data_IF_555491780048
#
_entry.id   IF_555491780048
#
_cell.length_a   1.000
_cell.length_b   1.000
_cell.length_c   1.000
_cell.angle_alpha   90.00
_cell.angle_beta   90.00
_cell.angle_gamma   90.00
#
_symmetry.space_group_name_H-M   'P 1'
#
loop_
_entity.id
_entity.type
_entity.pdbx_description
1 polymer ?
#
# COMPACT_ATOMS: atom_id res chain seq x y z
N UNK A 1 -9.00 -5.68 11.68
CA UNK A 1 -8.29 -5.90 10.65
C UNK A 1 -7.02 -5.47 11.33
N UNK A 2 -5.76 -5.71 11.35
CA UNK A 2 -4.68 -5.38 11.88
C UNK A 2 -3.50 -5.01 10.93
N UNK A 3 -2.80 -4.11 10.72
CA UNK A 3 -1.97 -3.64 10.13
C UNK A 3 -0.40 -3.78 11.29
N UNK A 4 0.17 -4.84 10.21
CA UNK A 4 1.85 -5.20 10.90
C UNK A 4 2.92 -3.79 10.77
N UNK A 5 2.45 -2.49 10.03
CA UNK A 5 2.67 -1.26 9.53
C UNK A 5 3.09 -0.95 11.48
N UNK A 6 2.39 -0.93 12.48
CA UNK A 6 2.43 -0.27 13.31
C UNK A 6 3.41 -1.06 14.42
N UNK A 7 4.30 -2.07 14.12
CA UNK A 7 5.46 -3.02 14.64
C UNK A 7 6.42 -2.33 13.98
N UNK A 8 7.29 -1.55 14.19
CA UNK A 8 8.69 -0.48 14.54
C UNK A 8 9.56 -1.74 14.11
N UNK A 9 10.43 -1.66 13.27
CA UNK A 9 11.53 -2.41 12.73
C UNK A 9 11.22 -3.95 12.63
N UNK A 10 9.72 -4.62 12.91
CA UNK A 10 9.44 -5.80 12.42
C UNK A 10 9.99 -6.18 10.80
N UNK A 11 10.37 -7.44 10.97
CA UNK A 11 10.61 -7.70 9.74
C UNK A 11 9.25 -8.71 8.57
N UNK A 12 9.37 -7.77 8.13
CA UNK A 12 7.34 -8.20 7.55
C UNK A 12 7.92 -9.09 6.62
N UNK A 13 6.53 -10.50 6.01
CA UNK A 13 6.36 -10.97 5.31
C UNK A 13 5.44 -11.13 5.33
N UNK A 14 4.61 -11.23 3.71
CA UNK A 14 3.28 -12.03 3.78
C UNK A 14 3.00 -13.50 3.76
N UNK A 15 2.12 -14.21 4.36
CA UNK A 15 1.60 -15.29 4.16
C UNK A 15 2.06 -16.16 2.94
N UNK A 16 1.84 -15.41 1.73
CA UNK A 16 1.78 -16.05 0.29
C UNK A 16 2.69 -14.93 -0.10
N UNK A 17 3.82 -15.13 -1.64
CA UNK A 17 4.67 -14.81 -1.75
C UNK A 17 3.90 -14.22 -2.99
N UNK A 18 4.28 -13.02 -3.42
CA UNK A 18 3.98 -12.08 -4.62
C UNK A 18 5.22 -11.75 -6.08
N UNK A 19 4.86 -12.14 -6.76
CA UNK A 19 6.41 -12.39 -7.68
C UNK A 19 7.51 -13.09 -7.67
N UNK A 20 8.20 -12.01 -6.93
CA UNK A 20 9.58 -12.92 -6.60
C UNK A 20 9.69 -12.59 -4.82
N UNK A 21 9.20 -12.20 -4.06
CA UNK A 21 9.24 -11.68 -2.62
C UNK A 21 8.07 -12.03 -2.16
N UNK A 22 8.51 -12.24 -0.51
CA UNK A 22 7.37 -12.37 0.29
C UNK A 22 7.90 -10.88 1.22
N UNK A 23 8.48 -10.33 1.39
CA UNK A 23 9.11 -9.05 1.84
C UNK A 23 8.06 -7.89 1.91
N UNK A 24 7.31 -7.91 2.35
CA UNK A 24 6.11 -6.54 2.34
C UNK A 24 6.91 -4.89 1.84
N UNK A 25 8.54 -4.98 2.73
CA UNK A 25 8.65 -3.76 2.88
C UNK A 25 9.76 -4.06 0.90
N UNK A 26 9.69 -4.78 0.59
CA UNK A 26 10.26 -5.05 -0.82
C UNK A 26 9.33 -5.20 -2.24
N UNK A 27 7.91 -5.64 -2.27
CA UNK A 27 6.80 -5.52 -3.10
C UNK A 27 7.00 -4.44 -3.71
N UNK A 28 7.09 -4.27 -5.35
CA UNK A 28 7.04 -3.80 -6.33
C UNK A 28 5.79 -4.01 -7.30
N UNK A 29 5.60 -3.07 -8.54
CA UNK A 29 4.63 -2.94 -9.00
C UNK A 29 4.74 -4.03 -10.11
N UNK A 30 6.63 -4.94 -10.70
CA UNK A 30 6.67 -5.52 -11.17
C UNK A 30 6.03 -7.32 -10.91
N UNK A 31 6.30 -6.95 -9.05
CA UNK A 31 6.14 -8.60 -8.47
C UNK A 31 4.19 -8.95 -8.92
N UNK A 32 3.46 -7.59 -8.63
CA UNK A 32 1.81 -8.06 -9.10
C UNK A 32 2.05 -8.28 -10.62
N UNK A 33 2.57 -7.90 -11.53
CA UNK A 33 2.10 -8.22 -12.79
C UNK A 33 2.80 -9.58 -12.93
N UNK A 34 4.19 -10.09 -12.13
CA UNK A 34 4.56 -11.56 -12.25
C UNK A 34 3.03 -12.00 -11.75
N UNK A 35 3.09 -11.98 -10.85
CA UNK A 35 1.92 -12.75 -9.69
C UNK A 35 0.38 -12.81 -11.20
N UNK A 36 0.00 -11.87 -11.91
CA UNK A 36 -0.84 -11.89 -13.31
C UNK A 36 -0.48 -12.97 -13.78
N UNK A 37 0.59 -13.18 -14.48
CA UNK A 37 1.38 -14.10 -15.26
C UNK A 37 1.52 -15.42 -14.68
N UNK A 38 1.62 -15.60 -13.56
CA UNK A 38 1.41 -16.87 -12.60
C UNK A 38 -0.30 -17.51 -12.58
N UNK A 39 -1.13 -16.57 -12.34
CA UNK A 39 -2.69 -16.35 -12.20
C UNK A 39 -3.32 -16.70 -13.68
N UNK A 40 -2.63 -16.34 -14.94
CA UNK A 40 -3.23 -16.38 -15.76
C UNK A 40 -3.77 -15.23 -16.15
N UNK A 41 -4.21 -14.46 -15.31
CA UNK A 41 -4.64 -13.26 -15.77
C UNK A 41 -4.26 -11.76 -16.33
N UNK A 42 -5.19 -11.02 -16.37
CA UNK A 42 -4.89 -10.06 -17.99
C UNK A 42 -4.26 -8.97 -17.35
N UNK A 43 -2.52 -9.24 -17.65
CA UNK A 43 -1.89 -7.58 -17.07
C UNK A 43 -2.51 -5.99 -17.08
N UNK A 44 -3.75 -5.76 -18.14
CA UNK A 44 -3.83 -4.53 -18.05
C UNK A 44 -5.09 -4.49 -17.02
N UNK A 45 -5.80 -5.69 -16.69
CA UNK A 45 -6.67 -5.65 -15.61
C UNK A 45 -5.78 -5.42 -14.37
N UNK A 46 -4.91 -5.88 -14.03
CA UNK A 46 -3.58 -6.45 -12.45
C UNK A 46 -3.35 -4.76 -12.61
N UNK A 47 -2.71 -3.92 -13.62
CA UNK A 47 -2.50 -2.62 -13.63
C UNK A 47 -3.32 -1.92 -12.98
N UNK A 48 -4.73 -2.17 -13.95
CA UNK A 48 -5.88 -0.79 -13.64
C UNK A 48 -6.08 -1.24 -11.58
N UNK A 49 -6.35 -2.92 -11.01
CA UNK A 49 -6.76 -2.63 -9.93
C UNK A 49 -5.50 -2.06 -9.17
N UNK A 50 -4.11 -2.21 -9.48
CA UNK A 50 -2.79 -1.73 -8.66
C UNK A 50 -3.55 0.03 -9.11
N UNK A 51 -3.63 0.34 -9.82
CA UNK A 51 -3.88 1.94 -9.91
C UNK A 51 -4.85 2.29 -9.21
N UNK A 52 -6.44 1.63 -9.41
CA UNK A 52 -7.58 1.97 -8.46
C UNK A 52 -7.53 1.74 -6.96
N UNK A 53 -6.33 0.71 -6.62
CA UNK A 53 -6.13 1.01 -4.83
C UNK A 53 -5.38 1.94 -4.72
N UNK A 54 -3.95 2.07 -5.62
CA UNK A 54 -3.64 2.70 -4.59
C UNK A 54 -3.87 4.07 -4.89
N UNK A 55 -4.95 4.76 -6.06
CA UNK A 55 -5.46 6.04 -5.88
C UNK A 55 -6.74 6.13 -4.98
N UNK A 56 -7.49 5.14 -4.96
CA UNK A 56 -8.12 4.46 -3.84
C UNK A 56 -7.35 5.01 -2.09
N UNK A 57 -6.84 4.66 -2.01
CA UNK A 57 -5.78 4.64 -0.74
C UNK A 57 -5.33 6.19 -0.45
N UNK A 58 -4.71 6.35 -2.03
CA UNK A 58 -4.47 7.96 -1.22
C UNK A 58 -5.25 8.81 -1.18
N UNK A 59 -6.88 8.98 -1.70
CA UNK A 59 -7.97 9.65 -1.32
C UNK A 59 -8.24 9.35 0.02
N UNK A 60 -8.40 8.18 0.81
CA UNK A 60 -9.27 8.38 1.59
C UNK A 60 -8.46 8.52 3.19
N UNK A 61 -6.82 8.19 2.76
CA UNK A 61 -6.05 8.28 4.35
C UNK A 61 -6.43 9.22 5.14
N UNK A 62 -6.31 10.08 4.86
CA UNK A 62 -6.09 11.85 5.15
C UNK A 62 -7.63 11.74 5.61
N UNK A 63 -8.37 11.87 5.61
CA UNK A 63 -9.56 12.10 5.76
C UNK A 63 -10.35 10.39 7.41
N UNK A 64 -9.29 9.49 6.77
CA UNK A 64 -9.48 8.41 7.93
C UNK A 64 -8.10 8.87 9.34
N UNK A 65 -7.45 9.01 9.36
CA UNK A 65 -6.67 9.89 10.27
C UNK A 65 -7.60 10.63 11.24
N UNK A 66 -7.84 11.58 10.63
CA UNK A 66 -8.75 12.92 10.66
C UNK A 66 -10.02 12.92 11.29
N UNK A 67 -10.66 11.57 10.78
CA UNK A 67 -11.79 11.16 11.28
C UNK A 67 -12.05 10.77 12.54
N UNK A 68 -11.23 9.83 13.11
CA UNK A 68 -10.47 8.83 13.76
C UNK A 68 -10.50 9.56 15.23
N UNK A 69 -9.17 10.54 15.02
CA UNK A 69 -8.47 11.04 15.93
C UNK A 69 -9.96 12.15 16.28
N UNK A 70 -11.08 12.77 15.62
CA UNK A 70 -12.00 13.58 16.10
C UNK A 70 -13.19 12.94 16.44
N UNK A 71 -13.24 11.34 16.40
CA UNK A 71 -14.21 10.39 16.79
C UNK A 71 -14.04 10.22 18.17
N UNK A 72 -12.77 10.08 18.58
CA UNK A 72 -12.09 9.78 19.77
C UNK A 72 -11.63 10.91 21.12
N UNK A 73 -11.47 11.95 20.05
CA UNK A 73 -11.06 13.30 20.62
C UNK A 73 -9.74 13.38 21.20
N UNK A 74 -8.80 12.61 20.65
CA UNK A 74 -7.63 12.96 20.96
C UNK A 74 -6.65 12.19 19.82
N UNK A 75 -5.22 12.98 19.79
CA UNK A 75 -4.27 12.69 18.54
C UNK A 75 -3.80 10.71 19.31
N UNK A 76 -3.92 10.39 17.74
CA UNK A 76 -3.01 8.80 17.68
C UNK A 76 -2.38 9.30 16.23
N UNK A 77 -1.15 9.32 17.08
CA UNK A 77 0.27 9.39 16.33
C UNK A 77 0.84 7.77 15.84
N UNK A 78 0.02 6.65 16.44
CA UNK A 78 0.07 5.50 15.54
C UNK A 78 -0.66 5.14 14.18
N UNK A 79 -1.68 5.95 13.99
CA UNK A 79 -2.65 6.48 12.68
C UNK A 79 -1.46 6.88 11.66
N UNK A 80 -0.76 7.67 12.26
CA UNK A 80 0.16 9.05 11.18
C UNK A 80 1.18 8.24 10.77
N UNK A 81 1.78 7.07 11.64
CA UNK A 81 2.87 5.94 11.08
C UNK A 81 2.51 5.09 10.29
N UNK A 82 0.71 4.28 9.92
CA UNK A 82 0.44 3.67 9.33
C UNK A 82 0.30 4.77 7.73
N UNK A 83 0.13 5.77 7.72
CA UNK A 83 -0.27 6.67 6.87
C UNK A 83 1.07 6.55 5.95
N UNK A 84 1.77 6.91 6.94
CA UNK A 84 3.46 7.06 5.88
C UNK A 84 4.04 6.23 6.01
N UNK A 85 3.80 4.96 6.37
CA UNK A 85 4.22 3.40 5.74
C UNK A 85 3.42 3.44 4.93
N UNK A 86 2.02 3.26 4.46
CA UNK A 86 1.06 2.97 3.23
C UNK A 86 1.03 3.83 2.51
N UNK A 87 1.35 5.29 2.48
CA UNK A 87 2.42 6.34 1.63
C UNK A 87 3.89 5.49 0.70
N UNK A 88 4.42 5.23 1.45
CA UNK A 88 5.74 4.72 0.73
C UNK A 88 5.79 3.78 0.25
N UNK A 89 4.35 2.56 0.57
CA UNK A 89 3.71 1.53 -0.27
C UNK A 89 3.06 1.67 -2.01
N UNK A 90 2.54 3.01 -1.18
CA UNK A 90 1.58 3.70 -2.47
C UNK A 90 2.90 4.64 -3.85
N UNK A 91 3.99 4.79 -3.20
CA UNK A 91 5.19 5.74 -4.55
C UNK A 91 5.74 4.38 -4.91
N UNK A 92 5.90 2.88 -3.94
CA UNK A 92 6.89 1.93 -4.82
C UNK A 92 6.28 1.04 -5.91
N UNK A 93 4.55 0.50 -5.50
CA UNK A 93 3.63 -0.09 -6.27
C UNK A 93 3.19 1.19 -7.32
N UNK A 94 2.79 2.16 -6.80
CA UNK A 94 1.90 3.33 -7.60
C UNK A 94 3.19 3.79 -8.52
N UNK A 95 4.55 3.76 -8.30
CA UNK A 95 5.37 4.71 -9.26
C UNK A 95 5.00 4.89 -11.07
N UNK A 96 4.62 4.42 -11.32
CA UNK A 96 3.55 4.69 -12.75
C UNK A 96 2.83 5.95 -13.15
N UNK A 97 2.24 6.63 -11.87
CA UNK A 97 0.61 6.98 -12.27
C UNK A 97 1.52 8.49 -12.33
N UNK A 98 0.57 9.15 -12.63
CA UNK A 98 1.13 10.58 -13.01
C UNK A 98 0.96 11.58 -11.97
N UNK A 99 0.99 11.39 -10.61
CA UNK A 99 1.44 11.88 -9.27
C UNK A 99 2.63 11.61 -9.05
N UNK A 100 3.19 10.58 -9.16
CA UNK A 100 4.75 10.46 -9.07
C UNK A 100 5.62 10.51 -9.21
N UNK A 101 5.37 11.93 -10.35
CA UNK A 101 6.25 12.02 -10.97
C UNK A 101 6.06 13.95 -10.83
N UNK A 102 5.64 14.43 -9.55
CA UNK A 102 5.37 15.63 -8.94
C UNK A 102 5.75 15.92 -7.54
N UNK A 103 6.41 14.69 -7.08
CA UNK A 103 7.24 15.26 -5.67
C UNK A 103 8.65 15.36 -6.55
#
# INVERSE_FOLDING_TARGET
MASTAVYRGLDRHMAMRIGRTSRVDEVGRGDFLLLAEELVLSKKVMVRLIDEVCEGALRSMGCIVSDMENSLNRSLPKLAEIEQFARGQIDRIGAQLPWAARL
#
